data_IF_810454149250
#
_entry.id   IF_810454149250
#
_cell.length_a   1.000
_cell.length_b   1.000
_cell.length_c   1.000
_cell.angle_alpha   90.00
_cell.angle_beta   90.00
_cell.angle_gamma   90.00
#
_symmetry.space_group_name_H-M   'P 1'
#
loop_
_entity.id
_entity.type
_entity.pdbx_description
1 polymer ?
#
# COMPACT_ATOMS: atom_id res chain seq x y z
N UNK A 1 -14.23 2.21 -25.77
CA UNK A 1 -15.11 1.52 -26.15
C UNK A 1 -15.06 3.89 -26.69
N UNK A 2 -15.36 3.72 -27.80
CA UNK A 2 -15.86 5.57 -28.07
C UNK A 2 -17.12 6.26 -28.39
N UNK A 3 -17.62 7.25 -27.19
CA UNK A 3 -18.69 7.40 -26.93
C UNK A 3 -19.17 8.08 -27.66
N UNK A 4 -20.56 7.50 -27.51
CA UNK A 4 -21.59 7.98 -29.32
C UNK A 4 -21.85 9.37 -29.63
N UNK A 5 -21.65 9.97 -30.40
CA UNK A 5 -22.15 11.60 -30.95
C UNK A 5 -23.43 11.51 -30.46
N UNK A 6 -24.17 12.77 -29.35
CA UNK A 6 -25.44 12.94 -29.18
C UNK A 6 -26.60 12.97 -30.39
N UNK A 7 -25.67 13.82 -31.31
CA UNK A 7 -27.02 13.92 -31.97
C UNK A 7 -26.98 12.71 -33.06
N UNK A 8 -26.28 12.18 -33.12
CA UNK A 8 -26.09 10.28 -33.96
C UNK A 8 -26.67 9.56 -32.88
N UNK A 9 -26.65 9.54 -32.22
CA UNK A 9 -27.60 8.78 -31.08
C UNK A 9 -29.33 8.73 -31.31
N UNK A 10 -29.61 10.57 -30.89
CA UNK A 10 -30.64 11.44 -30.79
C UNK A 10 -31.35 10.81 -32.47
N UNK A 11 -30.95 10.98 -33.65
CA UNK A 11 -31.54 10.78 -35.24
C UNK A 11 -31.08 9.13 -35.30
N UNK A 12 -30.68 8.55 -35.11
CA UNK A 12 -30.42 7.11 -34.85
C UNK A 12 -31.64 6.65 -34.51
N UNK A 13 -32.39 6.83 -33.47
CA UNK A 13 -33.23 6.14 -32.50
C UNK A 13 -34.85 6.98 -33.12
N UNK A 14 -34.62 8.63 -33.61
CA UNK A 14 -35.84 8.91 -34.07
C UNK A 14 -36.15 7.99 -35.54
N UNK A 15 -34.84 7.53 -36.47
CA UNK A 15 -35.49 7.22 -37.28
C UNK A 15 -35.66 5.38 -37.27
N UNK A 16 -36.08 5.01 -36.26
CA UNK A 16 -36.52 3.88 -35.88
C UNK A 16 -38.09 3.90 -35.47
N UNK A 17 -38.43 5.41 -35.59
CA UNK A 17 -39.97 5.43 -35.27
C UNK A 17 -41.01 5.16 -36.71
N UNK A 18 -41.99 4.26 -36.63
CA UNK A 18 -42.94 3.89 -37.49
C UNK A 18 -43.22 4.90 -38.22
N UNK A 19 -43.51 5.20 -39.57
CA UNK A 19 -43.82 6.06 -40.52
C UNK A 19 -45.07 6.81 -40.33
N UNK A 20 -46.08 6.23 -39.56
CA UNK A 20 -47.74 6.55 -39.28
C UNK A 20 -47.12 7.72 -38.31
N UNK A 21 -46.55 7.87 -37.63
CA UNK A 21 -45.84 8.98 -36.58
C UNK A 21 -45.00 10.15 -37.07
N UNK A 22 -44.31 9.36 -38.09
CA UNK A 22 -43.15 10.67 -38.93
C UNK A 22 -44.23 11.56 -38.98
N UNK A 23 -45.24 12.00 -39.31
CA UNK A 23 -45.88 13.21 -39.87
C UNK A 23 -45.95 14.16 -38.87
N UNK A 24 -46.08 13.78 -37.53
CA UNK A 24 -46.18 14.68 -36.22
C UNK A 24 -45.27 15.75 -35.79
N UNK A 25 -44.95 16.73 -36.35
CA UNK A 25 -43.67 17.58 -35.60
C UNK A 25 -43.40 17.92 -34.02
N UNK A 26 -44.93 17.98 -33.79
CA UNK A 26 -45.34 17.90 -32.22
C UNK A 26 -44.62 16.88 -31.26
N UNK A 27 -45.06 15.80 -31.88
CA UNK A 27 -44.39 14.44 -30.84
C UNK A 27 -43.02 14.23 -31.16
N UNK A 28 -42.50 14.41 -32.54
CA UNK A 28 -41.08 14.41 -32.54
C UNK A 28 -40.13 15.56 -31.97
N UNK A 29 -41.36 16.70 -31.60
CA UNK A 29 -39.80 17.76 -30.99
C UNK A 29 -40.03 17.40 -29.07
N UNK A 30 -41.43 16.54 -29.05
CA UNK A 30 -41.14 15.80 -27.15
C UNK A 30 -40.46 14.43 -27.71
N UNK A 31 -40.60 13.76 -28.51
CA UNK A 31 -39.29 12.19 -27.89
C UNK A 31 -37.71 13.12 -28.55
N UNK A 32 -37.59 13.81 -28.94
CA UNK A 32 -36.28 14.79 -29.40
C UNK A 32 -35.74 14.80 -28.08
N UNK A 33 -36.60 15.80 -27.68
CA UNK A 33 -36.31 16.07 -26.01
C UNK A 33 -35.60 15.55 -25.13
N UNK A 34 -36.38 14.16 -24.91
CA UNK A 34 -36.58 12.96 -24.35
C UNK A 34 -35.61 12.33 -24.74
N UNK A 35 -34.88 11.82 -25.54
CA UNK A 35 -33.67 11.67 -26.26
C UNK A 35 -32.48 12.18 -25.96
N UNK A 36 -32.49 13.51 -26.24
CA UNK A 36 -31.10 14.02 -25.90
C UNK A 36 -30.86 14.17 -24.42
N UNK A 37 -32.00 13.96 -23.61
CA UNK A 37 -31.69 13.76 -22.14
C UNK A 37 -31.28 12.62 -21.82
N UNK A 38 -31.65 11.39 -22.25
CA UNK A 38 -31.39 9.70 -22.47
C UNK A 38 -29.70 10.05 -23.03
N UNK A 39 -29.65 10.46 -24.12
CA UNK A 39 -28.16 11.12 -24.75
C UNK A 39 -27.20 11.38 -23.59
N UNK A 40 -27.35 12.51 -23.12
CA UNK A 40 -26.53 13.40 -22.12
C UNK A 40 -26.31 12.22 -20.72
N UNK A 41 -27.34 11.17 -20.25
CA UNK A 41 -27.24 10.21 -19.69
C UNK A 41 -26.02 9.21 -20.22
N UNK A 42 -26.14 8.84 -21.02
CA UNK A 42 -25.25 7.76 -21.95
C UNK A 42 -23.69 8.42 -21.77
N UNK A 43 -24.10 9.67 -22.22
CA UNK A 43 -22.38 10.28 -22.45
C UNK A 43 -21.70 10.47 -21.27
N UNK A 44 -22.59 10.71 -20.26
CA UNK A 44 -21.65 10.63 -19.01
C UNK A 44 -21.12 9.22 -18.48
N UNK A 45 -22.42 8.52 -18.62
CA UNK A 45 -22.00 7.12 -18.19
C UNK A 45 -20.83 6.15 -19.33
N UNK A 46 -20.83 6.64 -20.61
CA UNK A 46 -19.39 6.24 -21.09
C UNK A 46 -17.78 7.40 -20.71
N UNK A 47 -18.42 8.69 -20.23
CA UNK A 47 -16.79 8.84 -19.34
C UNK A 47 -16.94 8.32 -18.09
N UNK A 48 -17.48 7.73 -17.51
CA UNK A 48 -17.43 7.18 -16.22
C UNK A 48 -15.80 5.99 -16.14
N UNK A 49 -15.40 5.35 -17.04
CA UNK A 49 -14.39 4.35 -16.82
C UNK A 49 -13.25 5.12 -17.05
N UNK A 50 -13.36 6.19 -17.89
CA UNK A 50 -12.07 7.21 -17.62
C UNK A 50 -12.08 8.07 -15.96
N UNK A 51 -13.01 8.29 -15.87
CA UNK A 51 -13.30 9.07 -14.24
C UNK A 51 -12.03 8.02 -13.04
N UNK A 52 -12.43 6.56 -13.60
CA UNK A 52 -11.62 5.09 -12.77
C UNK A 52 -10.78 4.92 -13.71
N UNK A 53 -9.89 5.78 -13.97
CA UNK A 53 -8.11 5.09 -14.79
C UNK A 53 -7.46 5.33 -13.62
N UNK A 54 -6.61 4.04 -13.24
CA UNK A 54 -5.87 4.67 -12.12
C UNK A 54 -4.38 5.91 -12.07
N UNK A 55 -3.98 5.46 -13.54
CA UNK A 55 -3.38 7.06 -13.96
C UNK A 55 -4.00 8.49 -13.35
N UNK A 56 -5.15 8.47 -13.49
CA UNK A 56 -5.24 10.21 -13.66
C UNK A 56 -6.39 10.11 -12.07
N UNK A 57 -6.87 9.14 -11.44
CA UNK A 57 -7.55 9.35 -10.51
C UNK A 57 -7.16 9.69 -8.95
N UNK A 58 -7.87 10.65 -8.51
CA UNK A 58 -7.20 11.40 -7.18
C UNK A 58 -8.47 10.95 -6.03
N UNK A 59 -7.91 11.37 -5.12
CA UNK A 59 -8.76 11.51 -3.61
C UNK A 59 -9.67 10.08 -2.91
N UNK A 60 -11.22 10.00 -3.45
CA UNK A 60 -12.28 9.14 -3.63
C UNK A 60 -12.22 8.64 -4.56
N UNK A 61 -11.77 8.75 -5.95
CA UNK A 61 -11.58 7.80 -6.98
C UNK A 61 -10.82 6.45 -6.94
N UNK A 62 -9.72 6.98 -6.53
CA UNK A 62 -8.47 6.13 -6.12
C UNK A 62 -8.85 5.21 -5.01
N UNK A 63 -9.35 6.15 -4.04
CA UNK A 63 -9.72 5.08 -2.42
C UNK A 63 -10.73 3.74 -3.42
N UNK A 64 -11.81 4.55 -3.91
CA UNK A 64 -13.22 3.10 -4.33
C UNK A 64 -12.25 2.23 -5.20
N UNK A 65 -11.29 2.39 -6.39
CA UNK A 65 -10.33 1.37 -6.97
C UNK A 65 -9.55 0.50 -6.32
N UNK A 66 -9.16 1.22 -5.38
CA UNK A 66 -8.33 0.21 -4.06
C UNK A 66 -9.49 -0.49 -3.47
N UNK A 67 -10.23 -0.22 -2.88
CA UNK A 67 -11.32 -1.09 -2.45
C UNK A 67 -11.72 -2.00 -3.44
N UNK A 68 -12.12 -1.66 -4.94
CA UNK A 68 -12.41 -3.15 -5.69
C UNK A 68 -11.01 -3.87 -5.61
N UNK A 69 -10.53 -3.51 -5.84
CA UNK A 69 -8.94 -4.31 -6.36
C UNK A 69 -8.59 -5.27 -4.58
N UNK A 70 -8.97 -4.83 -3.70
CA UNK A 70 -9.30 -5.79 -2.03
C UNK A 70 -7.86 -5.19 -1.56
N UNK A 71 -7.58 -3.90 -1.75
CA UNK A 71 -6.63 -3.39 -1.35
C UNK A 71 -7.00 -1.58 -1.13
N UNK A 72 -7.27 -0.95 -0.03
CA UNK A 72 -7.80 -0.52 0.79
C UNK A 72 -6.39 0.61 1.18
N UNK A 73 -6.74 1.81 1.78
CA UNK A 73 -5.31 2.73 1.92
C UNK A 73 -5.15 2.91 3.49
N UNK A 74 -5.64 1.92 4.22
CA UNK A 74 -5.27 1.51 5.68
C UNK A 74 -5.06 0.19 5.58
N UNK A 75 -3.62 -0.13 6.63
CA UNK A 75 -3.48 -1.47 6.25
C UNK A 75 -3.34 -1.81 7.54
N UNK A 76 -3.61 -3.00 8.43
CA UNK A 76 -2.75 -3.01 9.83
C UNK A 76 -1.16 -3.78 9.08
N UNK A 77 -0.28 -3.21 10.05
CA UNK A 77 1.52 -3.77 10.32
C UNK A 77 1.58 -4.16 11.73
N UNK A 78 2.30 -5.50 11.36
CA UNK A 78 2.73 -5.35 12.69
C UNK A 78 4.06 -4.77 13.71
N UNK A 79 3.45 -3.77 14.17
CA UNK A 79 4.15 -2.79 14.74
C UNK A 79 4.83 -3.48 16.15
N UNK A 80 5.68 -3.81 16.29
CA UNK A 80 6.54 -4.58 17.53
C UNK A 80 5.92 -3.80 18.91
N UNK A 81 5.28 -3.83 19.64
CA UNK A 81 5.22 -3.02 21.19
C UNK A 81 6.57 -3.15 21.39
N UNK A 82 7.28 -1.56 21.87
CA UNK A 82 8.09 -1.16 21.51
C UNK A 82 8.47 -1.39 23.30
N UNK A 83 9.30 -2.18 23.23
CA UNK A 83 9.88 -2.89 24.67
C UNK A 83 10.40 -1.89 25.60
N UNK A 84 9.96 -1.37 26.38
CA UNK A 84 10.72 -0.52 27.40
C UNK A 84 11.64 -0.88 27.95
N UNK A 85 13.22 -0.68 27.82
CA UNK A 85 14.21 -1.47 28.32
C UNK A 85 15.21 -0.25 28.96
N UNK A 86 15.76 0.19 29.55
CA UNK A 86 16.83 0.89 29.56
C UNK A 86 18.20 -0.40 29.56
N UNK A 87 19.32 0.47 28.41
CA UNK A 87 20.04 -0.37 28.13
C UNK A 87 20.79 -0.59 29.26
N UNK A 88 20.83 -1.98 29.34
CA UNK A 88 21.95 -2.86 30.52
C UNK A 88 23.40 -2.96 30.20
N UNK A 89 24.05 -1.69 29.44
CA UNK A 89 25.20 -1.62 28.73
C UNK A 89 26.12 -2.82 28.24
N UNK A 90 26.55 -1.86 27.18
CA UNK A 90 26.80 -2.94 25.83
C UNK A 90 25.90 -3.32 24.76
N UNK A 91 26.59 -2.51 24.03
CA UNK A 91 25.37 -1.86 22.57
C UNK A 91 25.24 -3.52 22.01
N UNK A 92 24.18 -4.16 21.79
CA UNK A 92 23.51 -5.34 21.17
C UNK A 92 22.69 -4.60 20.05
N UNK A 93 22.54 -4.44 19.26
CA UNK A 93 21.42 -3.61 18.19
C UNK A 93 20.56 -4.54 17.76
N UNK A 94 20.22 -5.56 17.88
CA UNK A 94 19.31 -6.46 17.44
C UNK A 94 19.03 -7.35 17.98
N UNK A 95 18.32 -7.11 19.61
CA UNK A 95 17.30 -7.83 20.40
C UNK A 95 16.63 -7.03 21.15
N UNK A 96 15.41 -7.08 20.99
CA UNK A 96 14.41 -6.94 21.80
C UNK A 96 14.08 -6.84 22.75
N UNK A 97 14.62 -6.42 24.42
CA UNK A 97 14.57 -7.23 25.76
C UNK A 97 13.33 -6.79 26.37
N UNK A 98 12.58 -8.14 26.24
CA UNK A 98 11.49 -8.14 27.82
C UNK A 98 11.59 -7.74 29.16
N UNK A 99 10.59 -7.19 29.57
CA UNK A 99 10.37 -7.09 30.83
C UNK A 99 11.08 -6.83 32.09
N UNK A 100 10.67 -5.78 32.78
CA UNK A 100 11.58 -4.97 34.00
C UNK A 100 11.27 -5.99 35.31
N UNK A 101 12.68 -5.88 35.91
CA UNK A 101 13.12 -5.68 36.99
C UNK A 101 14.36 -5.23 37.43
N UNK A 102 14.67 -3.79 37.12
CA UNK A 102 16.05 -3.07 37.70
C UNK A 102 15.70 -2.68 38.94
N UNK A 103 15.74 -2.81 40.06
CA UNK A 103 16.12 -2.32 41.59
C UNK A 103 17.09 -1.18 40.96
N UNK A 104 16.58 0.14 41.45
CA UNK A 104 17.40 1.17 40.97
C UNK A 104 18.37 1.09 42.21
N UNK A 105 19.66 1.48 42.07
CA UNK A 105 20.70 1.45 42.79
C UNK A 105 19.90 2.12 44.37
N UNK A 106 19.47 2.71 44.41
CA UNK A 106 18.40 3.50 45.95
C UNK A 106 17.37 2.83 46.20
N UNK A 107 16.51 1.77 45.10
CA UNK A 107 15.39 1.11 45.86
C UNK A 107 14.42 1.81 45.94
N UNK A 108 14.14 3.01 44.64
CA UNK A 108 12.44 3.34 44.71
C UNK A 108 11.52 2.51 43.59
N UNK A 109 10.48 2.50 43.56
CA UNK A 109 9.26 1.47 42.78
C UNK A 109 9.06 2.78 41.48
N UNK A 110 9.29 2.58 40.63
CA UNK A 110 8.31 3.58 39.54
C UNK A 110 6.78 3.11 39.47
N UNK A 111 5.96 3.70 40.45
CA UNK A 111 4.35 3.31 40.06
C UNK A 111 3.66 4.26 38.91
N UNK A 112 2.87 3.75 38.30
CA UNK A 112 2.33 4.29 37.26
C UNK A 112 0.93 4.48 38.15
N UNK A 113 0.17 5.41 38.02
CA UNK A 113 -1.39 5.62 38.51
C UNK A 113 -2.42 5.70 37.32
N UNK A 114 -2.92 4.89 37.37
CA UNK A 114 -4.16 5.47 36.06
C UNK A 114 -5.12 6.55 36.85
N UNK A 115 -5.10 7.77 36.41
CA UNK A 115 -5.72 8.73 36.71
C UNK A 115 -7.24 8.78 36.42
N UNK A 116 -7.43 7.49 34.90
CA UNK A 116 -8.82 7.77 34.48
C UNK A 116 -8.51 7.10 33.40
N UNK A 117 -9.77 5.90 33.41
CA UNK A 117 -9.96 4.72 32.08
C UNK A 117 -9.77 4.92 31.01
N UNK A 118 -9.25 6.22 30.51
CA UNK A 118 -9.74 6.68 29.28
C UNK A 118 -8.15 6.52 28.19
N UNK A 119 -7.15 7.32 28.94
CA UNK A 119 -5.70 7.51 28.17
C UNK A 119 -4.14 6.89 29.77
N UNK A 120 -3.33 6.49 29.29
CA UNK A 120 -2.49 6.26 29.94
C UNK A 120 -1.62 7.69 29.75
N UNK A 121 -1.06 8.49 30.19
CA UNK A 121 -0.54 9.33 30.14
C UNK A 121 0.69 9.30 31.09
N UNK A 122 2.00 9.24 30.05
CA UNK A 122 3.49 8.82 30.84
C UNK A 122 4.05 10.25 31.26
N UNK A 123 4.21 10.87 32.10
CA UNK A 123 4.58 12.24 32.17
C UNK A 123 6.05 11.62 32.50
N UNK A 124 7.18 12.33 32.00
CA UNK A 124 8.50 11.95 32.73
C UNK A 124 8.90 13.46 33.20
N UNK A 125 9.18 14.20 34.45
CA UNK A 125 9.51 15.10 35.05
C UNK A 125 11.25 14.97 35.06
N UNK A 126 11.52 15.60 33.80
CA UNK A 126 13.29 15.69 34.20
C UNK A 126 13.26 17.57 34.23
N UNK A 127 14.65 17.16 35.03
CA UNK A 127 14.68 18.42 34.99
C UNK A 127 15.10 19.75 34.04
N UNK A 128 14.85 19.70 33.11
CA UNK A 128 14.57 20.25 32.07
C UNK A 128 13.19 20.34 31.24
N UNK A 129 11.87 20.00 32.29
CA UNK A 129 10.57 20.68 31.59
C UNK A 129 10.30 20.46 30.21
N UNK A 130 10.22 19.18 29.82
CA UNK A 130 10.04 18.92 28.31
C UNK A 130 8.37 17.78 28.43
N UNK A 131 7.36 18.59 27.91
CA UNK A 131 6.58 16.91 27.90
C UNK A 131 6.67 16.37 26.39
N UNK A 132 6.31 15.44 26.66
CA UNK A 132 5.65 14.70 25.47
C UNK A 132 5.12 13.67 25.67
N UNK A 133 3.62 14.17 24.65
CA UNK A 133 2.82 13.38 24.31
C UNK A 133 2.81 12.68 23.44
N UNK A 134 2.09 11.25 24.00
CA UNK A 134 2.12 10.16 22.93
C UNK A 134 -0.11 10.10 22.87
N UNK A 135 -0.22 10.62 21.48
CA UNK A 135 -1.65 10.54 21.33
C UNK A 135 -2.03 9.07 20.72
N UNK A 136 -3.15 8.68 20.96
CA UNK A 136 -3.31 7.23 20.37
C UNK A 136 -3.96 7.67 18.94
N UNK A 137 -3.40 7.72 18.01
CA UNK A 137 -4.30 7.94 16.74
C UNK A 137 -5.74 7.14 16.49
N UNK A 138 -5.98 6.19 17.21
CA UNK A 138 -7.39 5.46 16.67
C UNK A 138 -8.61 6.32 16.32
N UNK A 139 -8.46 7.69 15.85
CA UNK A 139 -9.74 8.40 14.93
C UNK A 139 -9.90 7.94 13.74
N UNK A 140 -10.58 7.06 12.76
CA UNK A 140 -10.88 6.86 11.09
C UNK A 140 -10.51 5.72 10.48
N UNK A 141 -10.31 4.49 11.83
CA UNK A 141 -10.84 3.21 10.94
C UNK A 141 -12.14 3.14 11.09
N UNK A 142 -12.74 3.11 9.46
CA UNK A 142 -13.97 3.19 8.96
C UNK A 142 -14.74 1.94 9.63
N UNK A 143 -15.64 1.83 10.72
CA UNK A 143 -16.49 0.62 10.69
C UNK A 143 -16.66 -0.41 9.20
N UNK A 144 -16.43 -1.43 9.65
CA UNK A 144 -17.29 -2.66 8.51
C UNK A 144 -15.94 -3.16 7.99
N UNK A 145 -14.42 -2.92 7.97
CA UNK A 145 -13.57 -3.71 7.46
C UNK A 145 -12.51 -4.22 8.65
N UNK A 146 -13.37 -5.35 8.83
CA UNK A 146 -12.17 -6.26 10.01
C UNK A 146 -11.20 -7.13 9.29
N UNK A 147 -9.68 -6.66 9.52
CA UNK A 147 -9.33 -7.95 8.80
C UNK A 147 -9.20 -8.68 9.75
N UNK A 148 -9.45 -9.92 9.22
CA UNK A 148 -9.56 -11.34 10.02
C UNK A 148 -8.65 -12.11 11.08
N UNK A 149 -7.14 -10.94 10.86
CA UNK A 149 -6.19 -11.65 10.97
C UNK A 149 -5.17 -10.82 11.94
N UNK A 150 -5.32 -9.31 12.32
CA UNK A 150 -4.75 -8.59 12.94
C UNK A 150 -4.44 -8.99 14.42
N UNK A 151 -5.21 -9.21 14.96
CA UNK A 151 -5.06 -9.49 16.57
C UNK A 151 -4.52 -10.16 17.32
N UNK A 152 -3.54 -10.86 16.56
CA UNK A 152 -2.15 -11.68 17.56
C UNK A 152 -1.20 -11.42 17.53
N UNK A 153 -0.56 -10.33 16.53
CA UNK A 153 0.71 -9.57 16.03
C UNK A 153 0.97 -8.41 16.00
N UNK A 154 0.19 -7.41 16.35
CA UNK A 154 0.19 -6.04 16.55
C UNK A 154 -0.85 -5.10 16.41
N UNK A 155 -0.93 -4.03 16.69
CA UNK A 155 -2.30 -2.86 16.88
C UNK A 155 -1.88 -1.62 15.82
N UNK A 156 -0.87 -1.75 15.35
CA UNK A 156 -0.76 -0.34 14.55
C UNK A 156 -1.43 -0.52 12.98
N UNK A 157 -2.10 0.74 12.76
CA UNK A 157 -2.38 0.74 11.02
C UNK A 157 -1.13 1.85 10.46
N UNK A 158 -0.90 0.91 9.24
CA UNK A 158 -0.26 2.07 8.66
C UNK A 158 -1.41 2.30 7.30
N UNK A 159 -1.79 4.10 6.92
CA UNK A 159 -2.26 4.64 6.14
C UNK A 159 -1.59 5.44 5.19
N UNK A 160 -2.11 5.09 3.24
CA UNK A 160 -1.01 5.47 2.54
C UNK A 160 -2.20 7.09 2.40
N UNK A 161 -2.05 7.84 3.08
CA UNK A 161 -2.63 9.29 2.32
C UNK A 161 -2.22 9.89 1.48
N UNK A 162 -0.88 9.73 1.03
CA UNK A 162 -0.38 10.13 -0.11
C UNK A 162 -0.64 9.34 -1.38
N UNK A 163 -1.56 10.18 -2.63
CA UNK A 163 -2.16 9.68 -3.20
C UNK A 163 -1.15 9.10 -4.30
N UNK A 164 -0.36 9.54 -4.82
CA UNK A 164 0.85 8.88 -5.81
C UNK A 164 1.70 7.70 -5.36
N UNK A 165 1.30 7.82 -3.80
CA UNK A 165 2.24 6.52 -3.43
C UNK A 165 1.46 5.89 -3.19
N UNK A 166 0.04 5.82 -2.95
CA UNK A 166 -1.14 4.91 -2.68
C UNK A 166 -1.35 3.91 -4.27
N UNK A 167 -1.22 4.94 -5.26
CA UNK A 167 -1.72 4.74 -7.04
C UNK A 167 -0.22 3.99 -7.75
N UNK A 168 0.71 3.93 -7.36
CA UNK A 168 1.95 3.09 -7.39
C UNK A 168 1.56 1.53 -6.24
N UNK A 169 0.95 1.55 -5.01
CA UNK A 169 0.59 0.42 -4.99
C UNK A 169 -0.42 -0.01 -5.41
N UNK A 170 -1.13 0.47 -6.12
CA UNK A 170 -2.33 -0.17 -7.22
C UNK A 170 -1.96 -0.74 -7.80
N UNK A 171 -1.04 0.19 -8.90
CA UNK A 171 -0.37 -0.23 -10.39
C UNK A 171 0.15 -1.97 -9.89
N UNK A 172 1.09 -1.95 -8.48
CA UNK A 172 2.02 -2.97 -8.32
C UNK A 172 0.76 -4.53 -8.47
N UNK A 173 -0.38 -3.81 -7.34
CA UNK A 173 -1.37 -5.06 -7.18
C UNK A 173 -2.32 -5.22 -8.16
N UNK A 174 -2.58 -4.53 -9.55
CA UNK A 174 -2.77 -5.48 -10.83
C UNK A 174 -2.16 -6.11 -11.43
N UNK A 175 -0.59 -6.32 -11.35
CA UNK A 175 0.20 -7.78 -11.64
C UNK A 175 -0.38 -8.89 -10.72
N UNK A 176 -0.51 -8.76 -9.44
CA UNK A 176 -1.17 -9.91 -8.52
C UNK A 176 -2.47 -10.08 -8.99
N UNK A 177 -3.74 -9.13 -9.13
CA UNK A 177 -4.92 -9.71 -9.60
C UNK A 177 -4.44 -10.57 -11.01
N UNK A 178 -3.90 -10.28 -12.39
CA UNK A 178 -3.95 -10.76 -13.14
C UNK A 178 -3.12 -12.06 -13.32
N UNK A 179 -2.33 -12.54 -11.85
CA UNK A 179 -2.02 -13.65 -11.82
C UNK A 179 -0.78 -13.54 -12.73
N UNK A 180 0.27 -12.67 -12.56
CA UNK A 180 1.32 -12.36 -13.44
C UNK A 180 2.53 -12.77 -12.70
N UNK A 181 2.64 -13.78 -12.42
CA UNK A 181 3.99 -14.82 -11.43
C UNK A 181 5.24 -13.91 -11.69
N UNK A 182 5.85 -14.04 -13.08
CA UNK A 182 7.16 -13.91 -13.47
C UNK A 182 8.06 -13.14 -13.22
N UNK A 183 9.27 -12.94 -13.32
CA UNK A 183 10.33 -12.39 -12.93
C UNK A 183 10.03 -10.73 -13.17
N UNK A 184 9.67 -10.77 -14.30
CA UNK A 184 9.79 -9.73 -15.43
C UNK A 184 8.75 -8.92 -14.69
N UNK A 185 7.31 -9.02 -14.06
CA UNK A 185 6.14 -8.92 -14.17
C UNK A 185 6.65 -8.21 -12.22
N UNK A 186 7.36 -9.00 -11.61
CA UNK A 186 7.45 -8.92 -10.44
C UNK A 186 8.23 -7.89 -10.01
N UNK A 187 9.92 -7.57 -11.04
CA UNK A 187 10.66 -6.48 -11.49
C UNK A 187 9.83 -5.38 -11.88
N UNK A 188 8.57 -5.50 -12.43
CA UNK A 188 7.78 -4.12 -13.17
C UNK A 188 6.95 -3.65 -11.84
N UNK A 189 6.15 -4.53 -11.00
CA UNK A 189 5.70 -4.11 -10.01
C UNK A 189 6.69 -3.72 -9.01
N UNK A 190 8.09 -3.96 -8.21
CA UNK A 190 8.67 -3.47 -7.37
C UNK A 190 9.19 -2.30 -7.70
N UNK A 191 9.36 -1.89 -9.26
CA UNK A 191 9.29 -0.51 -10.09
C UNK A 191 8.66 0.76 -9.83
N UNK A 192 7.49 0.13 -9.93
CA UNK A 192 5.78 1.08 -9.53
C UNK A 192 6.58 1.77 -7.99
N UNK A 193 7.01 0.55 -7.19
CA UNK A 193 7.05 0.83 -5.87
C UNK A 193 8.07 2.03 -5.72
N UNK A 194 9.36 1.41 -5.64
CA UNK A 194 10.44 1.85 -5.22
C UNK A 194 10.95 2.90 -6.47
N UNK A 195 11.05 2.88 -7.80
CA UNK A 195 11.74 3.48 -8.74
C UNK A 195 11.95 2.36 -9.77
N UNK A 196 12.55 3.37 -10.85
CA UNK A 196 13.81 2.41 -11.62
C UNK A 196 14.27 1.75 -11.43
N UNK A 197 15.15 2.52 -10.50
CA UNK A 197 16.39 1.24 -9.96
C UNK A 197 15.56 0.41 -9.57
N UNK A 198 14.70 -0.16 -9.05
CA UNK A 198 14.44 -1.58 -8.64
C UNK A 198 14.62 -2.67 -9.06
N UNK A 199 15.10 -3.72 -8.84
CA UNK A 199 15.38 -4.82 -9.47
C UNK A 199 15.28 -6.35 -8.33
N UNK A 200 14.89 -7.06 -9.34
CA UNK A 200 14.52 -8.51 -8.83
C UNK A 200 15.23 -9.92 -9.35
N UNK A 201 16.15 -10.72 -8.15
CA UNK A 201 17.23 -12.01 -8.47
C UNK A 201 16.78 -13.01 -7.61
N UNK A 202 16.72 -13.46 -8.55
CA UNK A 202 15.90 -15.48 -8.41
C UNK A 202 17.53 -15.66 -7.29
N UNK A 203 17.28 -16.30 -6.18
CA UNK A 203 18.36 -16.88 -5.39
C UNK A 203 17.98 -18.76 -5.54
N UNK A 204 17.50 -19.19 -6.48
CA UNK A 204 16.73 -20.39 -6.68
C UNK A 204 16.32 -21.29 -5.21
N UNK A 205 16.00 -22.09 -5.60
CA UNK A 205 15.20 -22.92 -4.34
C UNK A 205 13.63 -22.48 -3.97
N UNK A 206 12.84 -21.41 -4.95
CA UNK A 206 11.89 -20.95 -4.40
C UNK A 206 12.46 -19.36 -3.44
N UNK A 207 12.70 -19.07 -3.69
CA UNK A 207 13.65 -17.63 -3.02
C UNK A 207 14.16 -16.61 -4.26
N UNK A 208 13.47 -15.31 -4.03
CA UNK A 208 13.61 -14.43 -4.30
C UNK A 208 14.43 -12.96 -3.76
N UNK A 209 15.22 -12.34 -4.06
CA UNK A 209 15.51 -11.12 -3.00
C UNK A 209 15.23 -9.78 -3.93
N UNK A 210 14.35 -8.62 -3.58
CA UNK A 210 14.30 -8.09 -4.07
C UNK A 210 15.13 -6.89 -3.15
N UNK A 211 15.02 -5.48 -4.17
CA UNK A 211 16.27 -4.69 -4.16
C UNK A 211 15.88 -3.46 -4.71
N UNK A 212 15.27 -2.36 -3.67
CA UNK A 212 14.58 -1.19 -3.78
C UNK A 212 15.89 -0.44 -5.14
N UNK A 213 17.02 -0.44 -4.91
CA UNK A 213 18.16 0.12 -5.86
C UNK A 213 18.69 1.66 -4.99
N UNK A 214 18.18 1.61 -4.14
CA UNK A 214 18.46 2.78 -3.13
C UNK A 214 18.24 2.76 -1.60
N UNK A 215 18.74 3.67 -1.19
CA UNK A 215 18.40 3.84 0.71
C UNK A 215 16.81 4.15 0.59
N UNK A 216 16.02 3.44 1.34
CA UNK A 216 14.85 3.47 1.91
C UNK A 216 14.40 4.73 3.13
N UNK A 217 13.55 5.47 2.37
CA UNK A 217 13.28 6.69 3.72
C UNK A 217 12.65 6.08 5.18
N UNK A 218 12.80 6.57 6.38
CA UNK A 218 12.57 5.50 7.35
C UNK A 218 10.79 5.26 7.08
N UNK A 219 9.96 6.25 6.53
CA UNK A 219 8.70 5.79 5.89
C UNK A 219 8.82 4.55 5.63
N UNK A 220 9.61 4.60 4.30
CA UNK A 220 9.24 3.02 3.21
C UNK A 220 9.91 2.24 4.17
N UNK A 221 10.75 1.72 5.22
CA UNK A 221 11.22 1.24 5.96
C UNK A 221 9.69 0.80 6.94
N UNK A 222 9.10 1.82 7.39
CA UNK A 222 7.86 0.73 7.79
C UNK A 222 6.87 0.71 6.97
N UNK A 223 6.71 1.21 5.36
CA UNK A 223 5.69 0.88 4.64
C UNK A 223 6.25 -0.93 4.07
N UNK A 224 7.26 -1.57 4.02
CA UNK A 224 7.94 -2.36 3.89
C UNK A 224 7.25 -3.85 3.45
N UNK A 225 6.51 -4.12 5.04
CA UNK A 225 5.15 -5.21 5.22
C UNK A 225 4.11 -5.17 4.16
N UNK A 226 3.96 -3.94 4.10
CA UNK A 226 2.65 -3.95 2.54
C UNK A 226 3.04 -3.75 1.57
N UNK A 227 4.23 -3.47 1.16
CA UNK A 227 4.88 -3.45 0.12
C UNK A 227 4.91 -4.92 -0.66
N UNK A 228 5.31 -5.66 0.14
CA UNK A 228 5.66 -7.13 0.31
C UNK A 228 4.42 -7.86 -0.04
N UNK A 229 3.20 -7.33 0.12
CA UNK A 229 1.76 -7.89 0.48
C UNK A 229 1.08 -7.66 -1.17
N UNK A 230 1.44 -6.67 -1.53
CA UNK A 230 1.02 -5.82 -3.12
C UNK A 230 1.94 -6.47 -4.27
N UNK A 231 3.06 -7.22 -3.66
CA UNK A 231 3.66 -7.67 -5.06
C UNK A 231 3.14 -8.87 -5.42
N UNK A 232 3.28 -9.38 -6.81
CA UNK A 232 3.26 -10.29 -7.31
C UNK A 232 3.79 -11.66 -6.92
N UNK A 233 3.92 -12.18 -6.13
CA UNK A 233 5.03 -13.37 -5.25
C UNK A 233 4.09 -14.06 -5.23
N UNK A 234 4.88 -15.40 -5.72
CA UNK A 234 3.88 -16.38 -6.52
C UNK A 234 3.76 -17.54 -5.01
N UNK A 235 2.57 -18.61 -4.83
CA UNK A 235 2.49 -19.19 -3.77
C UNK A 235 3.74 -20.06 -3.16
N UNK A 236 4.30 -20.00 -2.27
CA UNK A 236 5.52 -20.97 -2.06
C UNK A 236 6.58 -20.52 -2.33
N UNK A 237 6.87 -18.96 -2.64
CA UNK A 237 8.47 -18.09 -2.65
C UNK A 237 8.63 -17.94 -1.57
N UNK A 238 10.02 -17.59 -1.24
CA UNK A 238 10.15 -16.90 0.10
C UNK A 238 10.71 -15.67 -0.48
N UNK A 239 9.87 -14.46 -0.43
CA UNK A 239 10.71 -13.38 -0.59
C UNK A 239 11.98 -13.09 0.59
N UNK A 240 13.12 -12.30 0.16
CA UNK A 240 13.69 -11.32 0.79
C UNK A 240 14.20 -9.91 0.75
N UNK A 241 14.68 -9.19 1.06
CA UNK A 241 15.07 -7.89 1.05
C UNK A 241 16.42 -7.44 1.39
N UNK A 242 17.04 -7.05 0.20
CA UNK A 242 18.42 -6.34 0.45
C UNK A 242 18.34 -4.76 -0.15
N UNK A 243 18.79 -4.44 1.07
CA UNK A 243 19.06 -2.86 1.39
C UNK A 243 20.28 -2.14 0.75
N UNK A 244 21.19 -3.26 0.30
CA UNK A 244 22.68 -2.21 -0.39
C UNK A 244 22.01 -1.57 -1.48
N UNK A 245 22.44 -0.33 -1.91
CA UNK A 245 22.19 0.43 -2.62
C UNK A 245 23.33 0.10 -4.26
N UNK A 246 23.88 -0.80 -4.42
CA UNK A 246 25.05 -1.20 -5.00
C UNK A 246 24.58 -2.01 -6.64
N UNK A 247 24.95 -2.16 -7.63
CA UNK A 247 24.43 -3.28 -8.17
C UNK A 247 24.66 -4.71 -7.96
N UNK A 248 23.95 -5.26 -7.50
CA UNK A 248 24.06 -6.85 -7.27
C UNK A 248 24.74 -7.46 -8.14
N UNK A 249 25.87 -8.02 -7.56
CA UNK A 249 26.78 -9.54 -8.24
C UNK A 249 26.12 -10.59 -7.79
N UNK A 250 25.16 -11.67 -8.62
CA UNK A 250 24.98 -12.95 -8.39
C UNK A 250 26.25 -13.97 -8.77
N UNK A 251 26.80 -14.83 -8.03
CA UNK A 251 27.61 -15.70 -8.65
C UNK A 251 26.37 -17.18 -9.41
N UNK A 252 27.13 -17.07 -10.45
CA UNK A 252 26.87 -18.44 -11.59
C UNK A 252 27.25 -18.56 -12.78
N UNK A 253 27.62 -19.80 -13.50
CA UNK A 253 28.78 -20.03 -14.15
C UNK A 253 29.13 -19.41 -15.19
N UNK A 254 29.58 -18.09 -14.91
CA UNK A 254 30.07 -17.20 -16.26
C UNK A 254 31.46 -16.36 -15.39
N UNK A 255 32.24 -16.45 -15.67
CA UNK A 255 33.71 -15.52 -15.14
C UNK A 255 33.67 -14.41 -15.32
N UNK A 256 33.63 -13.41 -14.43
CA UNK A 256 33.93 -11.84 -14.69
C UNK A 256 33.88 -11.03 -13.30
N UNK A 257 35.07 -10.60 -12.89
CA UNK A 257 35.65 -10.25 -11.68
C UNK A 257 35.04 -8.86 -11.01
N UNK A 258 35.03 -8.85 -10.01
CA UNK A 258 34.66 -7.77 -8.56
C UNK A 258 34.89 -6.79 -9.59
N UNK A 259 33.85 -6.05 -9.94
CA UNK A 259 33.67 -4.80 -10.59
C UNK A 259 33.66 -3.87 -8.88
N UNK A 260 34.77 -2.73 -8.50
CA UNK A 260 35.05 -1.92 -7.56
C UNK A 260 33.80 -1.41 -7.32
N UNK A 261 33.23 -1.66 -6.14
CA UNK A 261 32.04 -1.18 -5.05
C UNK A 261 30.77 -2.31 -5.61
N UNK A 262 31.37 -3.51 -5.88
CA UNK A 262 30.15 -4.88 -5.37
C UNK A 262 30.28 -4.85 -3.96
N UNK A 263 29.33 -5.04 -3.26
CA UNK A 263 28.51 -5.33 -2.28
C UNK A 263 28.34 -7.05 -2.13
N UNK A 264 28.26 -8.06 -1.21
CA UNK A 264 28.27 -9.39 -0.93
C UNK A 264 26.47 -9.04 -0.83
N UNK A 265 25.58 -10.00 -1.85
CA UNK A 265 24.23 -9.69 -1.17
C UNK A 265 23.81 -11.12 -0.21
N UNK A 266 23.71 -10.18 1.11
CA UNK A 266 22.96 -11.13 1.82
C UNK A 266 22.17 -10.56 2.07
N UNK A 267 20.36 -11.33 1.03
CA UNK A 267 19.55 -10.82 1.40
C UNK A 267 19.04 -11.66 2.94
N UNK A 268 18.07 -10.37 3.11
CA UNK A 268 17.38 -11.09 4.83
C UNK A 268 16.14 -11.69 4.02
N UNK A 269 15.75 -12.99 5.16
CA UNK A 269 14.05 -13.51 5.07
C UNK A 269 13.43 -12.32 5.25
N UNK A 270 11.80 -12.04 4.52
CA UNK A 270 11.22 -10.98 4.77
C UNK A 270 9.93 -11.81 4.93
N UNK A 271 9.46 -11.93 6.16
CA UNK A 271 7.92 -11.75 6.73
C UNK A 271 7.02 -10.97 6.24
N UNK A 272 6.27 -10.47 5.39
CA UNK A 272 4.72 -9.94 5.12
C UNK A 272 4.05 -10.22 6.27
N UNK A 273 4.12 -11.62 6.86
CA UNK A 273 2.54 -11.47 7.66
C UNK A 273 2.94 -11.99 9.25
N UNK A 274 4.12 -12.35 9.62
CA UNK A 274 4.33 -12.78 11.05
C UNK A 274 5.49 -11.32 11.66
N UNK A 275 5.00 -11.08 12.48
CA UNK A 275 5.59 -9.84 13.31
C UNK A 275 7.07 -10.14 14.39
N UNK A 276 7.52 -11.48 14.04
CA UNK A 276 8.73 -12.01 14.76
C UNK A 276 10.26 -11.34 14.37
#
# INVERSE_FOLDING_TARGET
MECPDKSAFVEERIDRILTQYRESPKLLSIIRQDLEQIADAVIEACEIPSRFDILDATGDQLTIIGRQLGWPRCHCICVPVPVFGFSCGADNPNRPIGGFACTGIDGDILTFYDVDDVDYILTMTTEAGGDFILTDNQVDATHGADWGNCASAGTGDICLSDDEVYRSYLLARRYQVRQLWDIDSLSAAAQHIWGSAATVTSLGGARVAISPGRSLTSLEMIQLPVAFRVLPLAPGISPFINYQTGKVFGFGAGWGGLCDGSSWLCPEPFDPYSCN
#
